data_IF_504925214502
#
_entry.id   IF_504925214502
#
_cell.length_a   1.000
_cell.length_b   1.000
_cell.length_c   1.000
_cell.angle_alpha   90.00
_cell.angle_beta   90.00
_cell.angle_gamma   90.00
#
_symmetry.space_group_name_H-M   'P 1'
#
loop_
_entity.id
_entity.type
_entity.pdbx_description
1 polymer ?
#
# COMPACT_ATOMS: atom_id res chain seq x y z
N UNK A 1 -11.50 56.59 4.67
CA UNK A 1 -11.47 55.12 5.79
C UNK A 1 -12.36 53.72 5.13
N UNK A 2 -11.12 53.54 4.11
CA UNK A 2 -11.79 51.80 3.85
C UNK A 2 -10.64 50.81 3.45
N UNK A 3 -8.96 50.81 4.22
CA UNK A 3 -8.29 49.95 3.81
C UNK A 3 -8.23 49.30 5.27
N UNK A 4 -8.60 49.12 6.18
CA UNK A 4 -8.66 48.56 7.06
C UNK A 4 -9.11 46.93 7.50
N UNK A 5 -10.18 46.90 6.60
CA UNK A 5 -10.85 45.80 6.87
C UNK A 5 -10.28 44.62 5.55
N UNK A 6 -9.48 45.16 4.19
CA UNK A 6 -8.81 43.93 3.82
C UNK A 6 -8.00 43.19 3.47
N UNK A 7 -7.20 44.06 4.46
CA UNK A 7 -6.01 43.40 5.59
C UNK A 7 -6.19 42.42 6.32
N UNK A 8 -7.18 42.55 7.35
CA UNK A 8 -8.41 41.29 8.06
C UNK A 8 -8.62 40.33 7.24
N UNK A 9 -8.91 40.32 5.95
CA UNK A 9 -9.67 39.02 5.16
C UNK A 9 -8.05 38.34 4.54
N UNK A 10 -7.57 39.68 3.86
CA UNK A 10 -6.13 38.34 3.18
C UNK A 10 -5.23 37.60 4.29
N UNK A 11 -5.52 37.99 5.74
CA UNK A 11 -4.71 37.71 7.04
C UNK A 11 -5.48 36.45 7.27
N UNK A 12 -6.87 36.29 7.44
CA UNK A 12 -7.62 35.15 7.30
C UNK A 12 -7.28 34.41 6.07
N UNK A 13 -7.29 34.46 4.77
CA UNK A 13 -7.30 33.69 3.73
C UNK A 13 -6.01 32.90 3.99
N UNK A 14 -4.99 33.94 4.67
CA UNK A 14 -3.40 33.39 5.13
C UNK A 14 -3.77 32.14 5.82
N UNK A 15 -4.62 32.48 6.93
CA UNK A 15 -4.42 31.81 7.77
C UNK A 15 -4.97 30.03 7.42
N UNK A 16 -6.48 30.24 6.42
CA UNK A 16 -7.18 29.29 5.96
C UNK A 16 -5.93 28.59 4.90
N UNK A 17 -5.09 29.38 4.50
CA UNK A 17 -4.21 28.24 3.54
C UNK A 17 -2.72 28.00 4.26
N UNK A 18 -2.80 28.16 5.39
CA UNK A 18 -1.87 27.74 6.56
C UNK A 18 -1.99 26.31 7.04
N UNK A 19 -2.97 25.37 6.13
CA UNK A 19 -3.29 24.08 6.44
C UNK A 19 -3.11 23.50 4.71
N UNK A 20 -1.29 23.38 4.90
CA UNK A 20 -0.71 22.75 4.62
C UNK A 20 -1.06 20.94 5.19
N UNK A 21 -1.39 20.09 4.54
CA UNK A 21 -1.90 19.53 2.95
C UNK A 21 -2.84 18.77 2.99
N UNK A 22 -3.98 19.04 2.70
CA UNK A 22 -5.01 18.40 1.75
C UNK A 22 -4.46 18.20 0.42
N UNK A 23 -3.27 18.98 0.34
CA UNK A 23 -2.77 18.62 -1.45
C UNK A 23 -1.94 17.49 -0.93
N UNK A 24 -2.23 16.56 0.20
CA UNK A 24 -1.19 15.27 -0.25
C UNK A 24 -1.70 14.91 -1.39
N UNK A 25 -1.02 14.93 -2.34
CA UNK A 25 -0.89 14.34 -3.62
C UNK A 25 -2.16 13.12 -3.91
N UNK A 26 -3.02 13.84 -5.04
CA UNK A 26 -3.55 13.21 -6.14
C UNK A 26 -2.68 12.41 -6.79
N UNK A 27 -1.60 13.30 -7.14
CA UNK A 27 -0.54 12.73 -7.89
C UNK A 27 0.57 11.83 -7.84
N UNK A 28 0.89 11.51 -6.46
CA UNK A 28 1.41 10.49 -5.69
C UNK A 28 0.83 9.16 -6.86
N UNK A 29 -0.53 9.12 -6.63
CA UNK A 29 -1.47 7.82 -7.24
C UNK A 29 -0.92 7.63 -8.06
N UNK A 30 -0.12 8.16 -9.28
CA UNK A 30 -0.53 7.94 -10.50
C UNK A 30 0.94 7.17 -10.90
N UNK A 31 2.01 7.53 -10.19
CA UNK A 31 3.72 7.48 -10.49
C UNK A 31 3.91 5.87 -9.99
N UNK A 32 4.04 4.73 -11.08
CA UNK A 32 3.90 3.71 -11.00
C UNK A 32 5.11 3.42 -9.37
N UNK A 33 4.62 2.87 -8.64
CA UNK A 33 5.47 2.50 -7.43
C UNK A 33 6.42 1.43 -7.81
N UNK A 34 6.54 0.54 -8.87
CA UNK A 34 7.26 -0.63 -9.24
C UNK A 34 8.01 0.06 -10.96
N UNK A 35 9.39 -0.20 -10.93
CA UNK A 35 9.96 -0.28 -12.51
C UNK A 35 9.46 -1.00 -13.08
N UNK A 36 9.29 -1.15 -14.44
CA UNK A 36 9.16 -2.27 -15.47
C UNK A 36 10.25 -3.73 -14.77
N UNK A 37 11.76 -3.45 -14.73
CA UNK A 37 12.00 -3.75 -13.92
C UNK A 37 12.54 -4.73 -12.69
N UNK A 38 12.38 -4.17 -12.03
CA UNK A 38 11.35 -4.58 -10.64
C UNK A 38 10.68 -5.41 -10.90
N UNK A 39 9.50 -5.54 -11.68
CA UNK A 39 8.00 -6.67 -11.67
C UNK A 39 8.68 -7.29 -12.41
N UNK A 40 9.29 -7.13 -13.36
CA UNK A 40 10.50 -8.49 -13.78
C UNK A 40 10.89 -9.38 -13.24
N UNK A 41 11.63 -9.37 -12.32
CA UNK A 41 12.56 -9.69 -11.06
C UNK A 41 11.33 -10.34 -10.21
N UNK A 42 9.94 -9.54 -9.96
CA UNK A 42 8.95 -9.82 -9.01
C UNK A 42 8.47 -10.98 -9.25
N UNK A 43 8.25 -11.25 -10.97
CA UNK A 43 7.38 -12.40 -11.40
C UNK A 43 7.99 -13.52 -11.95
N UNK A 44 9.86 -13.56 -11.80
CA UNK A 44 10.16 -14.49 -12.11
C UNK A 44 10.06 -15.60 -10.30
N UNK A 45 10.55 -14.34 -9.35
CA UNK A 45 10.48 -15.20 -8.40
C UNK A 45 9.15 -15.72 -7.86
N UNK A 46 7.86 -15.06 -8.48
CA UNK A 46 6.34 -15.57 -7.96
C UNK A 46 6.44 -16.83 -8.39
N UNK A 47 5.72 -17.90 -6.99
CA UNK A 47 5.53 -19.49 -7.12
C UNK A 47 4.56 -20.06 -8.29
N UNK A 48 4.74 -20.88 -9.31
CA UNK A 48 3.13 -21.45 -9.20
C UNK A 48 2.17 -20.67 -10.48
N UNK A 49 0.83 -20.86 -10.16
CA UNK A 49 -0.37 -20.32 -10.83
C UNK A 49 -0.27 -18.81 -10.53
N UNK A 50 0.51 -18.28 -9.78
CA UNK A 50 0.35 -16.96 -9.37
C UNK A 50 1.17 -15.97 -10.21
N UNK A 51 2.91 -16.21 -10.55
CA UNK A 51 3.60 -16.53 -11.11
C UNK A 51 3.23 -16.08 -12.96
N UNK A 52 2.21 -17.43 -13.25
CA UNK A 52 1.67 -17.59 -14.83
C UNK A 52 1.18 -16.61 -14.87
N UNK A 53 -0.10 -15.84 -13.80
CA UNK A 53 -1.08 -15.14 -14.19
C UNK A 53 -0.25 -13.72 -14.03
N UNK A 54 0.67 -13.44 -13.43
CA UNK A 54 1.47 -12.37 -13.36
C UNK A 54 2.23 -11.77 -14.58
N UNK A 55 2.62 -12.25 -15.23
CA UNK A 55 3.48 -12.51 -16.77
C UNK A 55 2.93 -11.60 -18.02
N UNK A 56 1.27 -11.20 -17.60
CA UNK A 56 0.82 -10.78 -18.64
C UNK A 56 1.00 -8.86 -18.63
N UNK A 57 1.60 -8.38 -19.52
CA UNK A 57 2.08 -6.46 -19.24
C UNK A 57 1.47 -5.99 -18.61
N UNK A 58 0.07 -6.13 -18.81
CA UNK A 58 -0.99 -5.49 -17.87
C UNK A 58 -1.52 -6.11 -17.00
N UNK A 59 -1.30 -7.11 -16.22
CA UNK A 59 -1.57 -7.91 -15.33
C UNK A 59 -2.42 -7.22 -14.31
N UNK A 60 -3.40 -7.82 -13.75
CA UNK A 60 -4.28 -7.29 -12.65
C UNK A 60 -3.24 -7.49 -11.24
N UNK A 61 -2.59 -8.26 -11.28
CA UNK A 61 -1.03 -8.38 -10.61
C UNK A 61 -0.38 -7.12 -10.12
N UNK A 62 0.37 -6.72 -11.41
CA UNK A 62 1.43 -5.83 -10.92
C UNK A 62 0.37 -4.41 -10.61
N UNK A 63 -0.85 -3.51 -11.22
CA UNK A 63 -1.77 -2.92 -10.14
C UNK A 63 -1.81 -3.12 -8.58
N UNK A 64 -2.40 -4.43 -8.38
CA UNK A 64 -2.54 -5.06 -7.12
C UNK A 64 -1.17 -5.12 -5.78
N UNK A 65 0.20 -5.60 -6.74
CA UNK A 65 1.45 -4.93 -5.76
C UNK A 65 1.92 -3.61 -5.83
N UNK A 66 1.87 -2.88 -6.87
CA UNK A 66 1.71 -1.35 -6.59
C UNK A 66 0.89 -0.77 -5.37
N UNK A 67 -0.67 -0.74 -5.42
CA UNK A 67 -1.57 -0.52 -4.50
C UNK A 67 -0.95 -1.24 -3.34
N UNK A 68 -0.50 -2.58 -3.13
CA UNK A 68 0.03 -2.61 -1.69
C UNK A 68 1.62 -2.14 -1.21
N UNK A 69 2.61 -1.40 -2.21
CA UNK A 69 3.34 -0.86 -2.13
C UNK A 69 3.16 0.41 -1.49
N UNK A 70 2.08 1.15 -2.25
CA UNK A 70 1.88 2.36 -2.13
C UNK A 70 0.84 2.20 -0.57
N UNK A 71 0.46 1.33 -0.20
CA UNK A 71 -0.19 1.22 1.15
C UNK A 71 1.17 0.88 2.42
N UNK A 72 2.34 0.61 2.31
CA UNK A 72 3.28 0.21 2.52
C UNK A 72 4.06 1.62 2.72
N UNK A 73 3.85 2.64 1.43
CA UNK A 73 5.04 3.97 1.94
C UNK A 73 4.10 4.73 2.89
N UNK A 74 2.59 4.72 2.71
CA UNK A 74 2.08 5.58 3.17
C UNK A 74 1.73 5.32 4.90
N UNK A 75 2.75 5.66 5.93
CA UNK A 75 3.04 5.48 7.16
C UNK A 75 2.10 5.72 7.99
N UNK A 76 0.76 4.26 7.84
CA UNK A 76 -0.18 4.17 9.21
C UNK A 76 -1.82 4.53 8.39
N UNK A 77 -1.80 4.77 6.62
CA UNK A 77 -2.98 4.98 5.99
C UNK A 77 -3.69 3.43 6.10
N UNK A 78 -4.91 3.62 6.42
CA UNK A 78 -6.24 2.77 6.58
C UNK A 78 -6.15 2.25 4.76
N UNK A 79 -6.56 0.86 5.32
CA UNK A 79 -6.63 0.11 3.85
C UNK A 79 -8.17 0.89 2.84
N UNK A 80 -9.11 1.61 3.65
CA UNK A 80 -10.11 2.42 3.11
C UNK A 80 -9.74 3.65 2.57
N UNK A 81 -8.18 4.11 2.63
CA UNK A 81 -7.71 5.65 2.08
C UNK A 81 -7.00 5.17 0.43
N UNK A 82 -6.98 3.87 0.45
CA UNK A 82 -6.88 3.29 -0.69
C UNK A 82 -7.25 3.88 -1.74
N UNK A 83 -6.32 4.47 -2.79
CA UNK A 83 -7.17 5.25 -4.22
C UNK A 83 -7.77 4.42 -5.25
N UNK A 84 -9.07 5.18 -5.93
CA UNK A 84 -9.98 3.88 -6.55
C UNK A 84 -9.59 3.55 -7.44
N UNK A 85 -8.45 4.06 -8.31
CA UNK A 85 -7.81 3.45 -9.42
C UNK A 85 -7.00 2.38 -9.25
N UNK A 86 -6.94 1.46 -8.36
CA UNK A 86 -6.12 0.61 -8.01
C UNK A 86 -6.99 -0.99 -7.50
N UNK A 87 -8.38 -0.39 -7.98
CA UNK A 87 -9.39 -1.01 -7.44
C UNK A 87 -10.47 -0.98 -6.43
N UNK A 88 -10.91 -1.97 -5.96
CA UNK A 88 -12.06 -2.03 -4.72
C UNK A 88 -11.17 -2.39 -3.24
N UNK A 89 -11.09 -1.57 -2.36
CA UNK A 89 -10.16 -2.02 -1.33
C UNK A 89 -10.49 -3.39 -0.70
N UNK A 90 -11.66 -3.42 -0.40
CA UNK A 90 -11.75 -4.68 0.06
C UNK A 90 -11.57 -6.07 -0.58
N UNK A 91 -11.45 -5.88 -2.12
CA UNK A 91 -10.56 -7.26 -2.84
C UNK A 91 -9.51 -6.88 -2.47
N UNK A 92 -8.75 -5.78 -2.95
CA UNK A 92 -7.14 -5.80 -2.56
C UNK A 92 -6.61 -6.46 -1.41
N UNK A 93 -7.47 -5.99 -0.50
CA UNK A 93 -7.20 -6.87 1.23
C UNK A 93 -7.14 -8.13 1.48
N UNK A 94 -8.19 -8.70 0.71
CA UNK A 94 -9.02 -9.96 1.13
C UNK A 94 -7.68 -10.81 0.30
N UNK A 95 -7.23 -10.23 -0.89
CA UNK A 95 -5.88 -10.90 -2.10
C UNK A 95 -4.42 -10.95 -1.16
N UNK A 96 -4.51 -9.61 -0.27
CA UNK A 96 -3.16 -9.36 0.25
C UNK A 96 -3.03 -10.69 1.52
N UNK A 97 -4.16 -10.72 2.08
CA UNK A 97 -4.57 -11.49 3.45
C UNK A 97 -3.99 -13.30 2.59
N UNK A 98 -4.75 -13.75 1.13
CA UNK A 98 -4.59 -14.50 0.73
C UNK A 98 -3.15 -14.99 0.56
N UNK A 99 -2.23 -13.91 0.18
CA UNK A 99 -0.58 -13.72 -0.19
C UNK A 99 0.18 -14.24 1.21
N UNK A 100 -0.34 -13.88 2.45
CA UNK A 100 0.32 -13.61 3.19
C UNK A 100 0.03 -15.25 3.62
N UNK A 101 -0.88 -15.69 3.19
CA UNK A 101 -0.76 -17.09 3.97
C UNK A 101 -0.37 -18.10 3.19
N UNK A 102 -0.07 -17.80 2.07
CA UNK A 102 0.46 -18.67 0.85
C UNK A 102 1.90 -18.33 0.77
N UNK A 103 2.84 -17.09 1.77
CA UNK A 103 4.25 -16.78 2.05
C UNK A 103 4.42 -16.01 0.76
N UNK A 104 3.79 -15.66 -0.13
CA UNK A 104 4.05 -14.89 -1.66
C UNK A 104 4.80 -13.75 -1.54
N UNK A 105 5.09 -12.86 -0.78
CA UNK A 105 5.47 -11.71 0.17
C UNK A 105 6.82 -11.68 0.12
N UNK A 106 7.41 -13.07 0.94
CA UNK A 106 8.67 -13.53 1.02
C UNK A 106 9.26 -12.78 -0.43
N UNK A 107 9.08 -13.32 -1.70
CA UNK A 107 9.87 -13.32 -2.99
C UNK A 107 9.87 -11.72 -2.89
N UNK A 108 8.83 -10.94 -3.06
CA UNK A 108 8.45 -9.41 -3.38
C UNK A 108 9.68 -8.79 -2.50
N UNK A 109 9.35 -8.75 -1.35
CA UNK A 109 10.24 -8.23 -0.14
C UNK A 109 11.72 -8.52 -0.92
N UNK A 110 11.97 -9.76 -1.40
CA UNK A 110 13.67 -10.34 -1.73
C UNK A 110 13.67 -9.28 -2.94
N UNK A 111 13.08 -8.71 -3.83
CA UNK A 111 13.38 -7.97 -5.01
C UNK A 111 13.27 -6.20 -4.97
N UNK A 112 12.79 -6.00 -3.43
CA UNK A 112 12.89 -4.30 -3.38
C UNK A 112 14.42 -4.14 -2.44
N UNK A 113 15.24 -3.13 -2.41
CA UNK A 113 16.09 -3.01 -1.52
C UNK A 113 16.24 -2.82 -0.17
N UNK A 114 17.25 -3.19 0.58
CA UNK A 114 16.80 -3.16 2.40
C UNK A 114 16.65 -1.93 2.64
N UNK A 115 17.22 -0.50 2.16
CA UNK A 115 17.10 0.28 2.32
C UNK A 115 15.84 1.23 1.73
N UNK A 116 14.74 0.48 1.36
CA UNK A 116 13.52 1.22 0.83
C UNK A 116 12.39 1.14 1.72
N UNK A 117 11.86 2.38 2.30
CA UNK A 117 11.00 2.39 2.91
C UNK A 117 9.67 1.56 2.68
N UNK A 118 9.41 1.06 1.33
CA UNK A 118 8.14 0.57 1.29
C UNK A 118 8.58 -0.97 1.19
N UNK A 119 9.69 -1.68 1.53
CA UNK A 119 9.92 -2.90 1.80
C UNK A 119 9.89 -2.99 3.26
N UNK A 120 10.33 -2.06 3.92
CA UNK A 120 10.20 -1.32 5.38
C UNK A 120 8.47 -1.48 6.17
N UNK A 121 7.80 -1.24 5.49
CA UNK A 121 6.48 -0.81 5.44
C UNK A 121 5.84 -2.23 4.94
N UNK A 122 6.11 -3.11 3.97
CA UNK A 122 5.00 -4.16 3.46
C UNK A 122 5.96 -5.15 4.45
N UNK A 123 7.14 -5.01 4.98
CA UNK A 123 7.73 -6.43 6.25
C UNK A 123 6.70 -6.21 7.28
N UNK A 124 6.71 -5.02 7.68
CA UNK A 124 5.29 -4.88 9.09
C UNK A 124 4.52 -5.33 8.72
N UNK A 125 3.75 -4.70 7.63
CA UNK A 125 2.07 -5.39 7.15
C UNK A 125 2.32 -6.70 7.19
N UNK A 126 3.22 -7.40 6.54
CA UNK A 126 3.15 -9.17 6.63
C UNK A 126 3.37 -9.84 8.05
N UNK A 127 3.91 -9.31 8.62
CA UNK A 127 4.91 -9.61 10.27
C UNK A 127 3.26 -9.21 11.24
N UNK A 128 3.14 -8.36 11.06
CA UNK A 128 1.36 -7.71 11.32
C UNK A 128 0.52 -9.10 11.60
N UNK A 129 0.27 -9.02 9.99
CA UNK A 129 -0.84 -9.87 9.71
C UNK A 129 -0.32 -11.78 10.08
N UNK A 130 0.59 -12.65 10.00
CA UNK A 130 1.28 -13.03 10.28
C UNK A 130 0.86 -13.60 11.95
N UNK A 131 1.16 -12.48 12.95
CA UNK A 131 1.25 -12.39 14.06
C UNK A 131 -0.23 -12.72 14.70
N UNK A 132 -1.00 -12.06 14.08
CA UNK A 132 -2.55 -12.32 14.18
C UNK A 132 -3.29 -13.50 13.64
N UNK A 133 -2.40 -13.59 12.39
CA UNK A 133 -2.99 -15.86 12.43
C UNK A 133 -2.52 -16.19 12.83
N UNK A 134 -1.17 -16.56 13.58
CA UNK A 134 -0.93 -17.36 14.91
C UNK A 134 -1.96 -17.18 15.55
N UNK A 135 -1.99 -16.02 16.41
CA UNK A 135 -3.21 -15.93 17.16
C UNK A 135 -4.18 -16.79 17.29
N UNK A 136 -4.72 -16.58 16.01
CA UNK A 136 -6.14 -16.95 15.89
C UNK A 136 -5.73 -18.50 15.77
N UNK A 137 -5.08 -19.11 15.30
CA UNK A 137 -4.46 -20.16 15.39
C UNK A 137 -4.94 -20.84 16.86
N UNK A 138 -3.80 -20.09 17.37
CA UNK A 138 -3.60 -20.82 18.67
C UNK A 138 -4.93 -20.46 19.67
N UNK A 139 -6.15 -19.77 19.69
CA UNK A 139 -7.30 -19.60 19.80
C UNK A 139 -7.72 -20.91 19.49
N UNK A 140 -8.33 -21.38 17.99
CA UNK A 140 -8.82 -23.00 17.61
C UNK A 140 -8.02 -24.16 17.96
N UNK A 141 -6.68 -24.08 18.17
CA UNK A 141 -6.07 -25.25 18.57
C UNK A 141 -6.71 -25.43 20.00
N UNK A 142 -6.87 -24.04 21.21
CA UNK A 142 -6.61 -24.52 22.42
C UNK A 142 -8.31 -24.63 22.68
N UNK A 143 -9.49 -24.74 21.46
CA UNK A 143 -10.73 -25.06 21.87
C UNK A 143 -10.98 -26.08 21.03
N UNK A 144 -9.96 -26.49 20.51
CA UNK A 144 -10.39 -28.29 19.77
C UNK A 144 -9.23 -29.15 21.02
N UNK A 145 -8.94 -28.60 21.72
CA UNK A 145 -8.56 -29.84 23.09
C UNK A 145 -9.10 -30.28 23.90
#
# INVERSE_FOLDING_TARGET
MLTENQESLDATISRLTQTQDASCSLSAVLEPQLSDDEWAHIVVNLGGRLGARARGHKSSARCFVEAVLWMAGSNDAYWRCLPIEYGANHSVYVRFSRWVKAGQWDPVLACLPESDARRQGLARMVASHRASLQRKQRYANHQAA
#
